data_IF_158584991993
#
_entry.id   IF_158584991993
#
_cell.length_a   1.000
_cell.length_b   1.000
_cell.length_c   1.000
_cell.angle_alpha   90.00
_cell.angle_beta   90.00
_cell.angle_gamma   90.00
#
_symmetry.space_group_name_H-M   'P 1'
#
loop_
_entity.id
_entity.type
_entity.pdbx_description
1 polymer ?
#
# COMPACT_ATOMS: atom_id res chain seq x y z
N UNK A 1 67.06 49.86 32.12
CA UNK A 1 67.39 51.10 30.33
C UNK A 1 66.27 49.76 29.89
N UNK A 2 65.29 50.65 29.68
CA UNK A 2 64.66 51.38 28.57
C UNK A 2 64.79 50.39 27.05
N UNK A 3 63.64 49.82 26.71
CA UNK A 3 62.39 50.06 25.61
C UNK A 3 62.89 50.89 23.99
N UNK A 4 61.72 50.71 23.35
CA UNK A 4 60.56 49.73 22.98
C UNK A 4 60.19 49.89 21.01
N UNK A 5 59.13 49.56 21.45
CA UNK A 5 58.46 49.70 20.05
C UNK A 5 57.42 49.29 19.04
N UNK A 6 56.60 48.34 19.58
CA UNK A 6 55.31 48.71 18.34
C UNK A 6 54.94 47.89 16.94
N UNK A 7 53.73 47.36 16.74
CA UNK A 7 52.64 47.82 16.51
C UNK A 7 51.77 46.72 16.31
N UNK A 8 50.01 47.11 16.58
CA UNK A 8 48.94 46.78 15.66
C UNK A 8 48.52 45.74 15.03
N UNK A 9 47.35 44.56 15.15
CA UNK A 9 45.94 45.47 15.32
C UNK A 9 44.66 44.38 15.54
N UNK A 10 43.36 44.83 16.47
CA UNK A 10 42.63 43.80 16.41
C UNK A 10 41.68 45.00 15.94
N UNK A 11 40.51 44.49 15.39
CA UNK A 11 39.10 44.79 15.41
C UNK A 11 37.64 44.09 15.92
N UNK A 12 37.18 45.09 16.49
CA UNK A 12 36.27 44.45 17.64
C UNK A 12 35.00 43.81 17.21
N UNK A 13 34.57 43.13 17.41
CA UNK A 13 32.69 42.38 17.53
C UNK A 13 31.52 43.59 17.48
N UNK A 14 30.36 43.37 16.51
CA UNK A 14 28.80 44.67 17.04
C UNK A 14 28.31 43.39 17.10
N UNK A 15 27.23 43.99 18.44
CA UNK A 15 26.29 43.56 19.00
C UNK A 15 25.14 43.14 17.97
N UNK A 16 24.25 42.44 18.20
CA UNK A 16 23.09 42.13 17.71
C UNK A 16 22.06 41.44 18.78
N UNK A 17 20.87 41.94 19.33
CA UNK A 17 20.14 42.07 20.09
C UNK A 17 19.11 40.68 19.88
N UNK A 18 18.57 40.12 20.77
CA UNK A 18 17.94 38.90 21.13
C UNK A 18 16.51 39.72 20.00
N UNK A 19 16.16 38.51 19.25
CA UNK A 19 14.30 38.32 19.06
C UNK A 19 14.16 36.62 19.23
N UNK A 20 13.66 36.56 20.48
CA UNK A 20 12.81 35.25 20.58
C UNK A 20 11.35 35.06 19.77
N UNK A 21 11.63 34.95 18.24
CA UNK A 21 10.63 34.00 17.67
C UNK A 21 10.28 32.88 18.19
N UNK A 22 9.74 32.59 18.80
CA UNK A 22 8.51 31.36 19.05
C UNK A 22 6.87 31.39 18.01
N UNK A 23 7.90 30.28 16.93
CA UNK A 23 6.80 29.99 15.68
C UNK A 23 6.13 29.04 16.25
N UNK A 24 5.31 29.00 16.95
CA UNK A 24 4.59 28.08 16.53
C UNK A 24 3.89 28.05 15.07
N UNK A 25 4.38 27.67 14.30
CA UNK A 25 4.06 26.87 13.14
C UNK A 25 2.76 25.67 12.81
N UNK A 26 1.74 25.68 13.34
CA UNK A 26 0.44 25.31 12.57
C UNK A 26 0.84 24.33 10.79
N UNK A 27 1.38 23.36 10.59
CA UNK A 27 1.55 23.07 9.65
C UNK A 27 0.85 23.12 8.46
N UNK A 28 0.45 23.88 7.77
CA UNK A 28 -0.62 24.08 6.90
C UNK A 28 -0.37 22.87 6.00
N UNK A 29 -1.15 22.08 5.67
CA UNK A 29 -0.96 20.58 4.95
C UNK A 29 -2.09 20.13 4.07
N UNK A 30 -1.02 20.19 2.96
CA UNK A 30 -1.84 20.23 1.57
C UNK A 30 -2.45 18.61 1.46
N UNK A 31 -3.20 19.16 0.28
CA UNK A 31 -3.60 17.80 -0.05
C UNK A 31 -3.17 17.07 -1.43
N UNK A 32 -3.65 15.43 -1.16
CA UNK A 32 -2.81 14.87 -2.26
C UNK A 32 -3.96 13.88 -2.62
N UNK A 33 -3.44 13.67 -4.30
CA UNK A 33 -4.16 12.48 -4.90
C UNK A 33 -3.11 11.90 -5.54
N UNK A 34 -3.07 10.41 -5.27
CA UNK A 34 -2.52 9.50 -5.85
C UNK A 34 -2.26 8.94 -7.46
N UNK A 35 -0.85 9.33 -8.49
CA UNK A 35 -0.95 8.55 -9.69
C UNK A 35 -0.83 7.04 -9.60
N UNK A 36 -1.21 6.18 -10.35
CA UNK A 36 -0.96 4.81 -10.79
C UNK A 36 0.22 4.69 -11.34
N UNK A 37 0.77 3.78 -11.53
CA UNK A 37 2.47 3.52 -11.59
C UNK A 37 2.62 3.45 -13.23
N UNK A 38 3.36 4.27 -13.60
CA UNK A 38 3.95 4.88 -15.39
C UNK A 38 4.21 3.96 -16.22
N UNK A 39 4.15 2.16 -15.46
CA UNK A 39 4.77 1.04 -16.68
C UNK A 39 3.88 -0.48 -16.48
N UNK A 40 2.50 -0.55 -16.75
CA UNK A 40 2.24 -1.49 -16.59
C UNK A 40 1.24 -1.59 -18.51
N UNK A 41 1.65 -2.97 -18.67
CA UNK A 41 0.83 -2.69 -19.72
C UNK A 41 -0.59 -2.33 -19.60
N UNK A 42 -1.60 -1.98 -20.69
CA UNK A 42 -3.46 -1.97 -19.97
C UNK A 42 -3.59 -3.17 -20.54
N UNK A 43 -3.22 -3.88 -21.43
CA UNK A 43 -3.56 -5.27 -22.00
C UNK A 43 -2.95 -6.42 -21.40
N UNK A 44 -3.93 -6.59 -20.02
CA UNK A 44 -3.67 -7.27 -19.29
C UNK A 44 -4.51 -8.58 -18.93
N UNK A 45 -4.00 -10.19 -19.00
CA UNK A 45 -5.07 -11.64 -18.73
C UNK A 45 -4.59 -11.80 -17.80
N UNK A 46 -5.29 -12.18 -16.65
CA UNK A 46 -5.18 -13.09 -15.20
C UNK A 46 -5.28 -14.26 -15.74
N UNK A 47 -4.37 -15.19 -15.58
CA UNK A 47 -4.66 -16.62 -15.72
C UNK A 47 -4.87 -17.49 -14.24
N UNK A 48 -6.27 -18.04 -13.64
CA UNK A 48 -5.81 -18.43 -12.46
C UNK A 48 -6.20 -19.97 -12.63
N UNK A 49 -5.74 -21.27 -11.98
CA UNK A 49 -5.67 -22.66 -11.82
C UNK A 49 -4.97 -23.36 -12.65
N UNK A 50 -3.63 -21.90 -12.58
CA UNK A 50 -2.28 -22.32 -13.43
C UNK A 50 -1.22 -23.59 -12.71
N UNK A 51 -1.05 -24.75 -13.18
CA UNK A 51 -0.59 -26.32 -12.16
C UNK A 51 0.68 -25.40 -11.36
N UNK A 52 1.00 -25.85 -10.54
CA UNK A 52 1.60 -25.87 -9.11
C UNK A 52 2.82 -26.37 -9.67
N UNK A 53 3.49 -27.14 -10.40
CA UNK A 53 4.89 -27.65 -10.48
C UNK A 53 5.00 -26.61 -12.42
N UNK A 54 4.44 -25.83 -12.60
CA UNK A 54 4.33 -25.21 -14.04
C UNK A 54 5.43 -24.66 -14.01
N UNK A 55 6.90 -24.67 -15.27
CA UNK A 55 7.70 -23.51 -15.57
C UNK A 55 7.64 -22.44 -16.00
N UNK A 56 7.90 -21.06 -16.06
CA UNK A 56 7.99 -19.84 -16.81
C UNK A 56 7.85 -20.61 -18.31
N UNK A 57 8.98 -21.09 -18.51
CA UNK A 57 9.26 -21.61 -19.96
C UNK A 57 8.06 -22.38 -20.63
N UNK A 58 7.51 -23.33 -19.73
CA UNK A 58 6.20 -23.97 -20.24
C UNK A 58 5.13 -23.19 -20.36
N UNK A 59 4.54 -22.13 -19.69
CA UNK A 59 3.69 -20.95 -20.09
C UNK A 59 4.19 -20.36 -20.76
N UNK A 60 5.13 -19.55 -21.27
CA UNK A 60 5.37 -19.28 -22.48
C UNK A 60 5.24 -19.61 -23.21
N UNK A 61 6.04 -20.94 -23.72
CA UNK A 61 5.50 -21.44 -25.07
C UNK A 61 4.20 -21.94 -25.22
N UNK A 62 3.62 -22.48 -24.36
CA UNK A 62 2.04 -22.72 -24.34
C UNK A 62 1.28 -21.64 -24.71
N UNK A 63 1.87 -20.15 -24.50
CA UNK A 63 0.60 -19.35 -25.07
C UNK A 63 1.39 -18.34 -26.24
N UNK A 64 2.80 -18.81 -26.60
CA UNK A 64 3.43 -18.26 -27.97
C UNK A 64 2.77 -19.59 -29.13
N UNK A 65 2.60 -20.60 -28.46
CA UNK A 65 2.72 -21.55 -30.02
C UNK A 65 1.34 -21.40 -30.59
N UNK A 66 0.14 -21.55 -29.32
CA UNK A 66 -1.20 -21.36 -29.49
C UNK A 66 -2.04 -20.26 -29.93
N UNK A 67 -2.12 -20.46 -31.13
CA UNK A 67 -2.55 -19.70 -31.92
C UNK A 67 -4.34 -19.26 -32.14
N UNK A 68 -4.83 -18.26 -31.16
CA UNK A 68 -5.98 -17.88 -31.27
C UNK A 68 -6.52 -17.53 -32.42
N UNK A 69 -7.99 -18.16 -32.80
CA UNK A 69 -8.79 -17.59 -34.11
C UNK A 69 -8.68 -16.03 -34.22
N UNK A 70 -8.71 -15.61 -35.47
CA UNK A 70 -9.08 -14.32 -35.71
C UNK A 70 -10.40 -14.44 -36.05
N UNK A 71 -11.46 -13.73 -35.03
CA UNK A 71 -12.78 -13.90 -34.48
C UNK A 71 -13.65 -13.06 -35.66
N UNK A 72 -12.69 -11.79 -35.80
CA UNK A 72 -13.45 -10.69 -36.18
C UNK A 72 -12.81 -9.29 -36.65
N UNK A 73 -12.71 -8.85 -37.48
CA UNK A 73 -12.49 -7.43 -38.41
C UNK A 73 -11.38 -7.16 -39.11
N UNK A 74 -10.13 -7.89 -38.87
CA UNK A 74 -9.06 -7.85 -39.72
C UNK A 74 -8.25 -8.77 -40.15
N UNK A 75 -8.21 -9.79 -41.43
CA UNK A 75 -7.19 -10.66 -41.99
C UNK A 75 -6.20 -10.56 -41.70
N UNK A 76 -5.05 -9.18 -41.20
CA UNK A 76 -4.16 -8.81 -41.98
C UNK A 76 -3.19 -8.52 -40.38
N UNK A 77 -3.92 -8.77 -39.48
CA UNK A 77 -3.29 -8.61 -38.12
C UNK A 77 -3.13 -9.88 -37.57
N UNK A 78 -1.86 -10.05 -37.16
CA UNK A 78 -1.23 -11.13 -37.47
C UNK A 78 -1.27 -12.16 -35.30
N UNK A 79 -1.44 -13.01 -35.13
CA UNK A 79 -1.17 -12.99 -33.31
C UNK A 79 0.17 -12.77 -33.03
N UNK A 80 0.77 -12.10 -32.37
CA UNK A 80 1.58 -11.58 -31.58
C UNK A 80 2.64 -12.56 -30.60
N UNK A 81 1.28 -12.94 -29.97
CA UNK A 81 1.80 -13.53 -28.88
C UNK A 81 1.27 -12.47 -27.52
N UNK A 82 1.85 -13.55 -26.23
CA UNK A 82 2.61 -12.33 -25.10
C UNK A 82 3.58 -11.84 -24.82
N UNK A 83 3.36 -10.51 -24.74
CA UNK A 83 4.89 -9.83 -24.62
C UNK A 83 5.68 -10.03 -23.32
N UNK A 84 4.85 -10.15 -22.21
CA UNK A 84 5.30 -11.11 -21.16
C UNK A 84 4.63 -11.88 -20.29
N UNK A 85 5.50 -12.48 -19.37
CA UNK A 85 4.47 -13.37 -18.60
C UNK A 85 4.89 -13.60 -16.96
N UNK A 86 4.04 -13.42 -15.98
CA UNK A 86 4.49 -13.15 -14.43
C UNK A 86 3.99 -14.31 -14.26
N UNK A 87 4.51 -15.28 -13.60
CA UNK A 87 4.19 -16.24 -12.56
C UNK A 87 4.27 -15.99 -10.98
N UNK A 88 3.04 -16.34 -10.67
CA UNK A 88 2.88 -16.28 -9.02
C UNK A 88 2.54 -18.20 -8.50
N UNK A 89 3.40 -18.87 -8.30
CA UNK A 89 3.55 -20.38 -8.48
C UNK A 89 2.85 -20.05 -6.91
N UNK A 90 2.85 -19.18 -6.24
CA UNK A 90 2.15 -19.67 -4.70
C UNK A 90 0.70 -18.75 -4.46
N UNK A 91 -0.56 -18.60 -5.95
CA UNK A 91 -1.07 -18.57 -5.74
C UNK A 91 -1.90 -18.90 -6.91
N UNK A 92 -1.66 -20.14 -7.96
CA UNK A 92 -1.49 -21.01 -9.02
C UNK A 92 -2.27 -19.99 -9.87
N UNK A 93 -1.23 -18.85 -10.44
CA UNK A 93 -2.15 -17.81 -11.07
C UNK A 93 -0.59 -17.17 -11.89
N UNK A 94 -1.07 -16.76 -13.33
CA UNK A 94 -0.41 -15.73 -13.94
C UNK A 94 -0.97 -14.96 -14.26
N UNK A 95 -0.18 -13.34 -15.00
CA UNK A 95 -0.35 -12.45 -15.70
C UNK A 95 0.53 -12.50 -17.09
N UNK A 96 -0.35 -12.48 -18.36
CA UNK A 96 -0.05 -12.86 -19.54
C UNK A 96 -0.65 -11.04 -19.84
N UNK A 97 0.85 -10.52 -20.16
CA UNK A 97 0.58 -9.18 -21.05
C UNK A 97 0.75 -9.15 -22.35
N UNK A 98 -0.08 -8.86 -23.23
CA UNK A 98 0.04 -8.03 -24.78
C UNK A 98 0.53 -6.98 -25.29
N UNK A 99 0.53 -6.88 -26.30
CA UNK A 99 0.94 -5.15 -26.89
C UNK A 99 -0.27 -4.52 -26.94
N UNK A 100 -1.51 -4.86 -27.51
CA UNK A 100 -2.62 -4.73 -28.28
C UNK A 100 -3.81 -5.16 -27.09
N UNK A 101 -5.26 -4.48 -27.27
CA UNK A 101 -5.98 -4.91 -26.83
C UNK A 101 -7.16 -6.39 -27.65
N UNK A 102 -6.64 -6.13 -29.18
CA UNK A 102 -7.23 -7.04 -30.00
C UNK A 102 -6.21 -8.30 -29.58
N UNK A 103 -5.30 -8.54 -29.11
CA UNK A 103 -4.62 -9.45 -28.67
C UNK A 103 -5.24 -10.23 -27.60
N UNK A 104 -5.24 -9.29 -26.26
CA UNK A 104 -6.10 -9.35 -25.09
C UNK A 104 -7.60 -10.15 -25.33
N UNK A 105 -8.38 -9.41 -25.95
CA UNK A 105 -9.75 -10.20 -26.25
C UNK A 105 -9.72 -11.07 -27.30
N UNK A 106 -8.82 -11.41 -28.41
CA UNK A 106 -8.67 -12.56 -28.70
C UNK A 106 -8.22 -13.91 -28.06
N UNK A 107 -7.44 -13.48 -26.96
CA UNK A 107 -6.73 -14.37 -25.83
C UNK A 107 -7.82 -14.77 -24.65
N UNK A 108 -8.31 -14.22 -23.74
CA UNK A 108 -9.11 -14.09 -22.96
C UNK A 108 -10.50 -15.51 -23.19
N UNK A 109 -11.02 -15.09 -24.42
CA UNK A 109 -12.01 -16.56 -24.16
C UNK A 109 -11.37 -17.90 -24.84
N UNK A 110 -10.34 -17.38 -25.87
CA UNK A 110 -9.68 -18.77 -26.28
C UNK A 110 -9.12 -19.76 -25.29
N UNK A 111 -8.71 -19.30 -24.72
CA UNK A 111 -7.56 -19.90 -23.77
C UNK A 111 -8.32 -20.52 -22.20
N UNK A 112 -9.25 -19.79 -21.76
CA UNK A 112 -10.87 -19.80 -21.27
C UNK A 112 -10.79 -21.76 -21.24
N UNK A 113 -10.67 -21.76 -19.96
CA UNK A 113 -11.07 -23.39 -19.81
C UNK A 113 -10.04 -24.39 -20.30
N UNK A 114 -9.22 -24.17 -21.08
CA UNK A 114 -8.08 -25.03 -22.08
C UNK A 114 -6.92 -25.14 -20.71
N UNK A 115 -6.62 -26.78 -20.71
CA UNK A 115 -5.79 -27.19 -19.76
C UNK A 115 -4.70 -27.03 -20.55
N UNK A 116 -3.26 -26.66 -20.10
CA UNK A 116 -2.24 -26.12 -20.58
C UNK A 116 -1.42 -27.90 -20.49
N UNK A 117 -1.81 -28.81 -20.34
CA UNK A 117 -1.46 -30.10 -20.57
C UNK A 117 -2.78 -31.32 -20.65
N UNK A 118 -3.14 -31.03 -21.92
CA UNK A 118 -4.36 -31.77 -22.45
C UNK A 118 -4.35 -33.15 -22.05
N UNK A 119 -3.01 -33.62 -22.24
CA UNK A 119 -2.58 -35.32 -22.22
C UNK A 119 -2.65 -35.62 -20.82
N UNK A 120 -2.71 -34.39 -19.46
CA UNK A 120 -3.13 -35.26 -18.04
C UNK A 120 -3.82 -34.65 -17.61
N UNK A 121 -4.99 -35.39 -17.39
CA UNK A 121 -6.64 -35.77 -16.94
C UNK A 121 -6.56 -34.51 -15.42
N UNK A 122 -5.22 -34.80 -14.84
CA UNK A 122 -5.42 -34.13 -13.35
C UNK A 122 -4.85 -32.63 -13.89
N UNK A 123 -4.02 -32.51 -15.23
CA UNK A 123 -4.41 -30.95 -15.42
C UNK A 123 -5.55 -30.18 -15.06
N UNK A 124 -5.85 -29.29 -14.09
CA UNK A 124 -6.61 -28.17 -14.14
C UNK A 124 -6.79 -27.20 -15.74
N UNK A 125 -8.19 -27.26 -15.53
CA UNK A 125 -8.65 -25.86 -16.68
C UNK A 125 -8.26 -24.88 -16.12
N UNK A 126 -7.42 -23.96 -16.80
CA UNK A 126 -7.38 -22.21 -16.58
C UNK A 126 -8.37 -21.94 -16.95
N UNK A 127 -8.08 -20.58 -16.10
CA UNK A 127 -9.28 -19.22 -15.67
C UNK A 127 -9.13 -18.45 -16.07
N UNK A 128 -8.95 -18.08 -17.09
CA UNK A 128 -8.75 -16.44 -18.17
C UNK A 128 -9.65 -15.57 -17.80
N UNK A 129 -9.15 -14.37 -17.51
CA UNK A 129 -10.38 -13.23 -17.29
C UNK A 129 -9.36 -12.06 -17.63
N UNK A 130 -10.12 -10.79 -18.26
CA UNK A 130 -9.24 -9.36 -18.15
C UNK A 130 -9.09 -8.84 -17.02
N UNK A 131 -7.58 -7.93 -16.84
CA UNK A 131 -7.36 -7.55 -15.92
C UNK A 131 -7.85 -5.97 -16.01
N UNK A 132 -8.07 -5.37 -15.72
CA UNK A 132 -7.94 -3.92 -15.86
C UNK A 132 -7.38 -3.09 -14.49
N UNK A 133 -7.29 -1.78 -14.75
CA UNK A 133 -6.21 -1.29 -14.21
C UNK A 133 -6.58 -1.03 -12.82
N UNK A 134 -7.80 -0.38 -13.05
CA UNK A 134 -8.87 -0.48 -11.44
C UNK A 134 -8.61 -1.77 -10.39
N UNK A 135 -8.89 -3.05 -11.31
CA UNK A 135 -8.68 -4.14 -10.55
C UNK A 135 -7.25 -4.61 -9.25
N UNK A 136 -6.51 -3.80 -9.42
CA UNK A 136 -5.29 -3.59 -8.64
C UNK A 136 -5.47 -2.85 -7.94
N UNK A 137 -6.73 -1.68 -7.66
CA UNK A 137 -6.78 -0.95 -6.72
C UNK A 137 -7.94 -1.77 -5.73
N UNK A 138 -8.53 -2.94 -6.53
CA UNK A 138 -9.54 -3.62 -5.60
C UNK A 138 -8.96 -5.31 -5.13
N UNK A 139 -8.03 -5.23 -5.75
CA UNK A 139 -6.90 -6.60 -5.34
C UNK A 139 -6.23 -6.72 -4.22
N UNK A 140 -5.39 -7.65 -3.32
CA UNK A 140 -4.55 -7.49 -2.63
C UNK A 140 -4.37 -5.88 -1.37
N UNK A 141 -3.07 -5.38 -0.99
CA UNK A 141 -3.32 -4.81 -0.42
C UNK A 141 -4.44 -3.03 -1.01
N UNK A 142 -4.63 -3.25 -2.03
CA UNK A 142 -5.71 -2.01 -2.93
C UNK A 142 -7.01 -2.57 -2.17
N UNK A 143 -7.38 -3.65 -2.18
CA UNK A 143 -8.53 -3.89 -0.95
C UNK A 143 -8.80 -3.09 0.38
N UNK A 144 -7.60 -3.41 0.91
CA UNK A 144 -7.27 -2.84 2.15
C UNK A 144 -7.30 -1.16 2.13
N UNK A 145 -7.23 -0.43 1.46
CA UNK A 145 -6.95 1.04 0.94
C UNK A 145 -8.28 1.41 0.30
N UNK A 146 -9.20 0.60 0.26
CA UNK A 146 -10.31 1.45 -0.43
C UNK A 146 -11.49 1.76 0.64
N UNK A 147 -12.53 2.45 -0.11
CA UNK A 147 -13.12 2.87 0.57
C UNK A 147 -14.11 2.51 1.66
N UNK A 148 -14.14 3.56 2.75
CA UNK A 148 -14.46 3.12 3.69
C UNK A 148 -13.86 2.37 5.09
N UNK A 149 -12.85 1.89 5.06
CA UNK A 149 -12.31 0.73 6.16
C UNK A 149 -12.42 1.84 7.55
N UNK A 150 -11.26 3.01 7.48
CA UNK A 150 -11.20 4.07 8.20
C UNK A 150 -12.54 4.20 8.90
N UNK A 151 -13.24 4.52 7.97
CA UNK A 151 -14.57 4.86 8.80
C UNK A 151 -15.35 4.06 9.67
N UNK A 152 -15.46 3.08 9.18
CA UNK A 152 -16.26 1.61 9.48
C UNK A 152 -15.51 1.33 11.21
N UNK A 153 -14.02 1.21 11.07
CA UNK A 153 -13.55 1.33 12.32
C UNK A 153 -13.84 1.88 13.29
N UNK A 154 -13.93 3.67 13.12
CA UNK A 154 -14.33 4.30 13.91
C UNK A 154 -15.66 4.69 14.47
N UNK A 155 -16.48 4.38 13.40
CA UNK A 155 -18.01 3.53 13.77
C UNK A 155 -18.33 2.17 14.75
N UNK A 156 -17.17 1.64 14.26
CA UNK A 156 -17.58 -0.07 15.54
C UNK A 156 -17.25 0.73 16.97
N UNK A 157 -15.81 1.71 17.10
CA UNK A 157 -15.45 1.99 18.05
C UNK A 157 -16.38 2.59 18.95
N UNK A 158 -17.09 3.66 18.37
CA UNK A 158 -18.29 4.53 18.79
C UNK A 158 -19.60 3.79 19.46
N UNK A 159 -19.74 2.78 18.29
CA UNK A 159 -20.44 1.82 18.82
C UNK A 159 -20.52 0.92 19.93
N UNK A 160 -18.95 0.10 19.81
CA UNK A 160 -18.52 -0.06 20.92
C UNK A 160 -18.48 0.55 22.68
N UNK A 161 -18.54 1.66 22.41
CA UNK A 161 -18.40 2.62 23.90
C UNK A 161 -19.60 3.12 23.96
N UNK A 162 -20.63 3.19 23.13
CA UNK A 162 -21.90 3.15 23.54
C UNK A 162 -22.67 1.70 24.08
N UNK A 163 -22.43 0.59 24.06
CA UNK A 163 -22.91 -0.47 24.48
C UNK A 163 -21.98 -1.20 25.72
N UNK A 164 -21.24 -0.43 26.21
CA UNK A 164 -20.27 -0.07 27.31
C UNK A 164 -21.23 0.86 28.60
N UNK A 165 -21.66 1.93 28.34
CA UNK A 165 -22.57 3.14 29.11
C UNK A 165 -23.56 2.23 29.53
N UNK A 166 -23.91 2.15 30.62
CA UNK A 166 -25.25 1.94 31.44
C UNK A 166 -26.08 2.79 31.26
N UNK A 167 -27.37 2.62 30.50
CA UNK A 167 -28.42 3.70 30.22
C UNK A 167 -29.45 3.85 31.33
N UNK A 168 -29.44 4.93 31.68
CA UNK A 168 -30.05 5.73 33.32
C UNK A 168 -31.26 5.31 32.48
N UNK A 169 -32.74 5.33 33.36
CA UNK A 169 -33.96 5.01 32.40
C UNK A 169 -34.16 5.88 32.56
N UNK A 170 -35.05 6.13 31.19
CA UNK A 170 -35.11 8.01 30.61
C UNK A 170 -36.98 8.09 31.24
N UNK A 171 -37.01 9.18 31.79
CA UNK A 171 -38.60 9.95 32.10
C UNK A 171 -38.48 10.33 30.55
N UNK A 172 -39.55 9.81 29.75
CA UNK A 172 -40.24 10.45 28.59
C UNK A 172 -40.99 11.95 29.38
N UNK A 173 -40.39 13.12 27.89
CA UNK A 173 -41.68 14.01 27.80
C UNK A 173 -41.90 14.04 26.36
N UNK A 174 -42.95 13.91 25.82
CA UNK A 174 -43.43 14.07 24.62
C UNK A 174 -43.35 15.66 23.49
N UNK A 175 -43.06 15.65 22.32
CA UNK A 175 -43.21 15.81 21.06
C UNK A 175 -42.62 17.02 20.63
N UNK A 176 -42.16 17.57 19.54
CA UNK A 176 -42.68 18.31 18.73
C UNK A 176 -42.12 18.07 16.73
N UNK A 177 -42.46 18.08 15.62
CA UNK A 177 -42.55 17.33 15.23
C UNK A 177 -41.44 17.90 13.80
N UNK A 178 -40.97 16.96 13.39
CA UNK A 178 -40.00 16.96 11.70
C UNK A 178 -40.14 17.91 10.72
N UNK A 179 -38.93 18.16 10.49
CA UNK A 179 -38.27 18.84 9.11
C UNK A 179 -37.54 17.63 8.25
N UNK A 180 -38.26 17.35 7.16
CA UNK A 180 -37.21 16.27 6.53
C UNK A 180 -36.91 17.16 5.66
N UNK A 181 -35.16 17.48 5.84
CA UNK A 181 -34.27 18.00 4.43
C UNK A 181 -33.60 16.55 4.06
N UNK A 182 -34.51 16.32 2.65
CA UNK A 182 -33.35 15.45 2.27
C UNK A 182 -32.46 15.93 1.61
N UNK A 183 -31.39 14.81 2.40
CA UNK A 183 -29.66 15.16 1.32
C UNK A 183 -29.92 14.28 0.06
N UNK A 184 -30.15 14.70 -1.16
CA UNK A 184 -29.69 14.51 -2.48
C UNK A 184 -28.19 13.59 -2.47
N UNK A 185 -28.96 12.23 -2.70
CA UNK A 185 -27.13 11.72 -2.88
C UNK A 185 -26.76 11.44 -3.75
N UNK A 186 -25.93 12.39 -4.06
CA UNK A 186 -25.32 12.84 -4.81
C UNK A 186 -24.02 11.96 -5.19
N UNK A 187 -24.13 10.17 -5.43
CA UNK A 187 -22.81 9.51 -6.04
C UNK A 187 -21.72 10.50 -6.74
N UNK A 188 -21.42 11.42 -6.25
CA UNK A 188 -20.04 12.27 -7.10
C UNK A 188 -19.27 11.07 -7.82
N UNK A 189 -18.83 10.49 -8.71
CA UNK A 189 -17.76 9.74 -9.51
C UNK A 189 -16.28 10.22 -8.36
N UNK A 190 -16.21 8.71 -8.44
CA UNK A 190 -14.64 8.16 -8.22
C UNK A 190 -13.49 9.25 -7.23
N UNK A 191 -13.73 9.32 -5.92
CA UNK A 191 -12.57 9.85 -4.92
C UNK A 191 -12.24 8.72 -4.47
N UNK A 192 -10.83 8.36 -4.86
CA UNK A 192 -10.39 7.03 -4.50
C UNK A 192 -9.91 6.72 -3.36
N UNK A 193 -9.82 7.49 -2.05
CA UNK A 193 -9.92 8.17 -1.19
C UNK A 193 -11.15 8.65 -0.63
N UNK A 194 -11.99 8.04 -0.05
CA UNK A 194 -12.96 8.38 0.87
C UNK A 194 -12.53 8.89 1.87
N UNK A 195 -11.64 8.61 2.82
CA UNK A 195 -10.94 8.99 3.72
C UNK A 195 -10.66 10.24 3.53
N UNK A 196 -10.82 11.55 3.89
CA UNK A 196 -9.79 12.81 4.09
C UNK A 196 -8.86 13.01 5.04
N UNK A 197 -8.03 13.87 4.19
CA UNK A 197 -6.97 14.40 5.13
C UNK A 197 -7.26 14.51 6.89
N UNK A 198 -8.42 15.23 7.36
CA UNK A 198 -8.59 15.58 8.33
C UNK A 198 -9.39 14.64 9.44
N UNK A 199 -9.97 13.97 8.28
CA UNK A 199 -10.60 12.35 9.30
C UNK A 199 -8.97 11.32 9.94
N UNK A 200 -7.96 11.76 8.84
CA UNK A 200 -7.13 10.45 9.25
C UNK A 200 -6.30 11.44 10.01
N UNK A 201 -6.17 12.44 10.43
CA UNK A 201 -5.48 13.23 11.50
C UNK A 201 -6.23 13.31 12.68
N UNK A 202 -7.55 13.24 12.54
CA UNK A 202 -8.39 13.29 13.80
C UNK A 202 -8.52 11.40 14.42
N UNK A 203 -9.11 10.82 14.30
CA UNK A 203 -8.70 9.54 14.35
C UNK A 203 -7.91 8.78 14.28
N UNK A 204 -6.90 8.53 13.47
CA UNK A 204 -5.73 7.74 13.08
C UNK A 204 -4.62 8.30 14.00
N UNK A 205 -3.96 9.08 15.09
CA UNK A 205 -2.62 9.20 15.47
C UNK A 205 -1.52 8.88 15.37
N UNK A 206 -1.75 7.47 15.47
CA UNK A 206 -0.94 6.23 14.92
C UNK A 206 -0.88 5.10 14.24
N UNK A 207 -0.06 4.95 12.66
CA UNK A 207 -0.96 3.96 11.56
C UNK A 207 0.27 3.11 11.67
N UNK A 208 0.12 1.71 11.21
CA UNK A 208 1.22 0.76 11.33
C UNK A 208 1.19 -0.08 10.09
N UNK A 209 2.43 0.03 9.06
CA UNK A 209 2.31 -0.82 7.81
C UNK A 209 3.73 -1.81 8.34
N UNK A 210 2.89 -3.12 7.52
CA UNK A 210 3.57 -3.73 7.33
C UNK A 210 4.61 -3.58 5.65
N UNK A 211 5.77 -3.94 5.81
CA UNK A 211 6.63 -3.66 4.72
C UNK A 211 7.60 -5.02 4.69
N UNK A 212 7.68 -5.53 3.43
CA UNK A 212 8.30 -6.68 3.17
C UNK A 212 9.19 -6.50 2.09
N UNK A 213 10.63 -6.66 2.88
CA UNK A 213 11.30 -7.15 1.20
C UNK A 213 11.85 -8.30 0.71
N UNK A 214 12.88 -8.53 -0.63
CA UNK A 214 12.42 -9.88 -0.98
C UNK A 214 14.22 -10.40 -0.65
N UNK A 215 14.95 -9.52 0.17
CA UNK A 215 15.94 -9.78 0.57
C UNK A 215 16.68 -9.57 2.11
N UNK A 216 17.39 -9.98 3.09
CA UNK A 216 17.51 -9.65 4.14
C UNK A 216 18.40 -8.88 4.24
N UNK A 217 19.02 -8.86 2.71
CA UNK A 217 20.51 -7.74 2.78
C UNK A 217 20.06 -6.25 2.46
N UNK A 218 18.67 -5.99 2.07
CA UNK A 218 17.87 -4.86 1.68
C UNK A 218 17.39 -4.10 3.30
N UNK A 219 17.35 -5.28 4.18
CA UNK A 219 16.97 -4.89 5.80
C UNK A 219 18.36 -4.18 6.13
N UNK A 220 19.37 -5.00 6.15
CA UNK A 220 20.43 -4.81 6.74
C UNK A 220 20.87 -3.46 5.93
N UNK A 221 21.02 -2.93 5.13
CA UNK A 221 21.19 -2.33 4.24
C UNK A 221 20.79 -0.58 5.31
N UNK A 222 19.16 -1.16 5.38
CA UNK A 222 18.19 0.01 5.91
C UNK A 222 18.57 0.25 7.50
N UNK A 223 19.34 -0.19 8.21
CA UNK A 223 19.64 -0.39 9.55
C UNK A 223 21.18 0.38 9.28
N UNK A 224 21.75 0.36 8.53
CA UNK A 224 22.99 0.93 7.97
C UNK A 224 22.81 2.33 7.84
N UNK A 225 21.84 2.25 7.13
CA UNK A 225 21.42 4.03 6.32
C UNK A 225 20.53 5.07 6.91
N UNK A 226 19.60 4.34 8.02
CA UNK A 226 18.34 4.30 8.29
C UNK A 226 17.78 4.98 7.41
N UNK A 227 17.51 3.89 6.25
CA UNK A 227 16.95 4.80 4.82
C UNK A 227 16.06 3.65 4.38
N UNK A 228 14.45 3.63 4.25
CA UNK A 228 13.92 2.58 3.23
C UNK A 228 13.41 3.46 1.58
N UNK A 229 13.20 2.40 1.08
CA UNK A 229 13.12 2.44 -0.12
C UNK A 229 12.22 1.93 -0.73
N UNK A 230 10.63 2.34 -0.90
CA UNK A 230 9.59 1.22 -0.99
C UNK A 230 9.02 1.37 -2.59
N UNK A 231 8.46 0.50 -2.89
CA UNK A 231 7.66 -0.05 -4.63
C UNK A 231 6.62 1.62 -4.77
N UNK A 232 6.78 2.03 -5.67
CA UNK A 232 6.66 2.95 -6.18
C UNK A 232 4.84 3.16 -5.74
N UNK A 233 3.56 2.30 -5.65
CA UNK A 233 2.89 2.12 -5.07
C UNK A 233 2.29 2.71 -3.96
N UNK A 234 3.29 2.10 -2.35
CA UNK A 234 3.03 2.46 -1.63
C UNK A 234 3.71 3.38 -0.81
N UNK A 235 4.56 4.69 -1.47
CA UNK A 235 5.02 5.51 -1.55
C UNK A 235 3.98 6.76 -1.38
N UNK A 236 2.75 6.79 -2.13
CA UNK A 236 1.64 7.83 -1.66
C UNK A 236 1.10 7.78 -0.57
N UNK A 237 1.01 6.34 -0.16
CA UNK A 237 0.21 5.60 1.06
C UNK A 237 1.09 6.21 2.11
N UNK A 238 1.86 5.72 2.57
CA UNK A 238 3.37 6.18 3.37
C UNK A 238 3.32 7.26 3.25
N UNK A 239 3.25 8.71 2.33
CA UNK A 239 3.42 10.09 2.34
C UNK A 239 2.28 10.38 2.90
N UNK A 240 1.08 9.73 2.42
CA UNK A 240 -0.32 10.48 3.19
C UNK A 240 -0.31 9.97 4.52
N UNK A 241 0.30 9.14 5.04
CA UNK A 241 0.13 8.63 6.57
C UNK A 241 0.97 9.63 7.24
N UNK A 242 2.16 9.56 7.18
CA UNK A 242 3.23 10.45 7.64
C UNK A 242 2.66 11.86 7.67
N UNK A 243 2.22 12.51 6.49
CA UNK A 243 1.39 13.56 6.75
C UNK A 243 0.41 13.48 8.09
N UNK A 244 -0.85 12.14 7.55
CA UNK A 244 -2.05 12.46 8.49
C UNK A 244 -2.09 11.99 9.66
N UNK A 245 -0.95 11.65 10.62
CA UNK A 245 -0.58 10.75 11.48
C UNK A 245 0.69 11.80 12.78
N UNK A 246 0.08 11.77 13.59
CA UNK A 246 1.59 11.80 14.66
C UNK A 246 2.26 10.90 14.50
N UNK A 247 2.13 9.14 14.62
CA UNK A 247 3.76 8.66 14.66
C UNK A 247 2.91 7.37 13.80
N UNK A 248 4.14 7.14 12.66
CA UNK A 248 3.81 6.13 11.55
C UNK A 248 5.28 4.96 11.90
N UNK A 249 4.77 3.76 12.40
CA UNK A 249 5.24 2.47 12.42
C UNK A 249 5.60 1.32 11.09
N UNK A 250 6.58 1.48 10.76
CA UNK A 250 7.31 0.61 9.87
C UNK A 250 7.76 -0.67 10.27
N UNK A 251 6.53 -1.59 9.93
CA UNK A 251 6.98 -3.32 10.39
C UNK A 251 7.40 -4.05 9.17
N UNK A 252 8.89 -4.24 9.63
CA UNK A 252 9.72 -4.94 8.44
C UNK A 252 10.15 -6.36 8.50
N UNK A 253 9.61 -7.01 7.62
CA UNK A 253 10.65 -8.56 7.24
C UNK A 253 10.90 -8.97 5.85
N UNK A 254 11.47 -9.71 6.18
CA UNK A 254 11.90 -10.66 4.13
C UNK A 254 11.62 -11.65 4.09
N UNK A 255 10.93 -11.91 2.45
CA UNK A 255 10.05 -13.16 2.35
C UNK A 255 10.68 -14.30 2.46
N UNK A 256 10.35 -15.35 3.05
CA UNK A 256 10.97 -16.27 3.20
C UNK A 256 11.90 -16.57 4.51
N UNK A 257 11.95 -15.87 5.44
CA UNK A 257 12.75 -15.74 6.54
C UNK A 257 11.81 -16.31 7.76
N UNK A 258 10.07 -16.40 7.67
CA UNK A 258 9.78 -17.13 8.74
C UNK A 258 9.46 -16.12 10.41
N UNK A 259 10.46 -14.70 9.99
CA UNK A 259 10.57 -13.72 10.94
C UNK A 259 9.92 -12.27 10.41
N UNK A 260 9.88 -11.73 11.73
CA UNK A 260 9.71 -10.01 11.68
C UNK A 260 11.48 -9.41 11.81
N UNK A 261 12.12 -8.98 11.22
CA UNK A 261 12.89 -8.33 11.34
C UNK A 261 13.01 -7.02 12.49
N UNK A 262 12.48 -6.63 12.33
CA UNK A 262 12.11 -5.31 13.41
C UNK A 262 11.03 -4.00 13.07
N UNK A 263 11.32 -3.29 13.75
CA UNK A 263 10.22 -1.76 13.32
C UNK A 263 11.02 -0.39 13.69
N UNK A 264 10.58 0.44 13.25
CA UNK A 264 11.34 1.68 12.90
C UNK A 264 9.90 2.67 12.86
N UNK A 265 10.13 3.61 13.12
CA UNK A 265 8.91 5.05 12.97
C UNK A 265 9.60 6.07 12.10
N UNK A 266 8.89 6.73 11.57
CA UNK A 266 9.41 7.75 10.90
C UNK A 266 9.71 9.21 11.35
N UNK A 267 10.66 9.37 11.58
CA UNK A 267 10.57 10.49 11.97
C UNK A 267 10.32 11.80 12.34
N UNK A 268 9.76 12.60 13.31
CA UNK A 268 9.01 13.39 13.16
C UNK A 268 9.35 14.90 12.60
N UNK A 269 11.21 15.18 12.55
CA UNK A 269 11.85 16.65 11.61
C UNK A 269 11.95 16.34 10.09
N UNK A 270 11.27 15.39 9.40
CA UNK A 270 11.57 14.82 8.42
C UNK A 270 12.33 15.58 7.58
N UNK A 271 13.46 15.73 7.02
CA UNK A 271 14.26 16.51 7.18
C UNK A 271 13.59 17.61 5.90
N UNK A 272 13.91 19.26 5.76
CA UNK A 272 13.05 20.09 5.07
C UNK A 272 13.49 19.66 3.55
N UNK A 273 14.09 18.77 3.43
CA UNK A 273 13.91 18.52 1.83
C UNK A 273 13.38 17.11 1.29
N UNK A 274 12.38 17.25 1.55
CA UNK A 274 11.05 16.51 0.52
C UNK A 274 10.68 15.11 0.90
N UNK A 275 9.41 15.04 0.89
CA UNK A 275 8.27 13.87 0.88
C UNK A 275 8.61 12.84 -0.48
N UNK A 276 10.12 12.75 -0.67
CA UNK A 276 10.48 12.10 -2.22
C UNK A 276 11.43 11.10 -1.53
N UNK A 277 10.91 9.27 -1.79
CA UNK A 277 11.61 8.38 -1.53
C UNK A 277 13.06 8.79 -1.70
N UNK A 278 14.54 8.05 -0.68
CA UNK A 278 13.89 6.77 0.19
C UNK A 278 13.35 8.07 1.73
N UNK A 279 12.48 7.17 1.93
CA UNK A 279 12.38 7.43 3.97
C UNK A 279 12.77 7.43 4.96
N UNK A 280 13.37 8.54 5.47
CA UNK A 280 14.28 8.33 6.71
C UNK A 280 12.90 7.29 7.68
N UNK A 281 14.16 6.43 8.37
CA UNK A 281 13.80 5.70 9.53
C UNK A 281 14.20 6.06 11.16
N UNK A 282 14.03 5.81 11.71
CA UNK A 282 14.15 6.06 13.47
C UNK A 282 13.49 4.32 13.79
N UNK A 283 14.57 3.62 13.87
CA UNK A 283 14.74 2.29 14.30
C UNK A 283 14.23 1.71 16.03
N UNK A 284 13.63 1.37 16.03
CA UNK A 284 13.06 1.30 17.57
C UNK A 284 13.52 0.01 18.11
N UNK A 285 13.14 -1.02 17.26
CA UNK A 285 13.70 -2.37 17.77
C UNK A 285 14.12 -3.15 16.22
N UNK A 286 15.60 -3.55 16.71
CA UNK A 286 16.59 -4.58 15.58
C UNK A 286 16.03 -5.81 16.07
N UNK A 287 15.38 -6.35 16.15
CA UNK A 287 15.43 -8.04 16.73
C UNK A 287 14.09 -8.68 16.36
N UNK A 288 14.71 -9.91 15.57
CA UNK A 288 14.35 -10.77 15.24
C UNK A 288 12.73 -11.14 15.70
N UNK A 289 11.57 -11.55 15.36
CA UNK A 289 10.44 -11.89 15.92
C UNK A 289 10.13 -13.09 14.77
N UNK A 290 10.06 -13.91 15.25
CA UNK A 290 9.56 -15.81 14.80
C UNK A 290 7.85 -15.36 15.00
N UNK A 291 7.64 -15.81 13.50
CA UNK A 291 6.01 -15.67 13.34
C UNK A 291 5.20 -17.21 14.07
N UNK A 292 6.04 -18.24 14.72
CA UNK A 292 5.30 -18.61 15.73
C UNK A 292 4.63 -17.87 16.81
N UNK A 293 5.55 -17.01 16.75
CA UNK A 293 5.11 -16.03 18.57
C UNK A 293 3.86 -15.36 18.08
N UNK A 294 3.72 -14.89 16.98
CA UNK A 294 2.91 -13.80 16.80
C UNK A 294 1.25 -14.49 15.61
N UNK A 295 1.40 -15.82 15.67
CA UNK A 295 0.32 -16.71 15.34
C UNK A 295 -0.85 -16.26 15.23
N UNK A 296 -1.01 -15.61 17.00
CA UNK A 296 -2.30 -15.40 17.87
C UNK A 296 -3.08 -13.98 17.34
N UNK A 297 -2.21 -13.06 16.42
CA UNK A 297 -2.09 -11.78 15.89
C UNK A 297 -2.86 -11.55 14.98
N UNK A 298 -3.91 -11.42 14.72
CA UNK A 298 -4.84 -11.14 13.53
C UNK A 298 -4.97 -9.61 12.94
N UNK A 299 -5.35 -9.51 11.96
CA UNK A 299 -5.39 -8.04 11.57
C UNK A 299 -7.03 -8.08 10.68
N UNK A 300 -7.84 -7.31 11.18
CA UNK A 300 -9.05 -7.32 10.72
C UNK A 300 -9.13 -6.51 9.36
N UNK A 301 -8.14 -5.63 9.14
CA UNK A 301 -8.03 -4.93 8.03
C UNK A 301 -7.81 -6.05 6.55
N UNK A 302 -7.24 -6.78 7.11
CA UNK A 302 -6.51 -8.12 6.10
C UNK A 302 -7.42 -9.32 5.66
N UNK A 303 -9.10 -8.74 6.17
CA UNK A 303 -9.75 -10.19 6.15
C UNK A 303 -8.93 -11.12 7.38
N UNK A 304 -9.12 -10.22 8.27
CA UNK A 304 -8.85 -11.45 9.57
C UNK A 304 -7.68 -12.34 10.26
N UNK A 305 -6.77 -11.98 8.53
CA UNK A 305 -5.78 -13.16 8.65
C UNK A 305 -4.86 -12.76 9.81
N UNK A 306 -3.57 -13.79 10.05
CA UNK A 306 -2.73 -13.58 11.27
C UNK A 306 -1.86 -12.31 10.16
N UNK A 307 -1.65 -11.79 11.29
CA UNK A 307 -0.42 -10.44 10.80
C UNK A 307 0.63 -10.67 9.71
N UNK A 308 1.31 -11.86 9.65
CA UNK A 308 2.47 -12.43 9.54
C UNK A 308 2.04 -12.14 7.44
N UNK A 309 0.57 -12.66 7.64
CA UNK A 309 0.04 -13.51 6.13
C UNK A 309 -0.60 -11.69 5.44
N UNK A 310 0.84 -11.14 5.49
CA UNK A 310 0.50 -9.66 5.10
C UNK A 310 1.28 -9.26 3.56
N UNK A 311 0.86 -8.84 2.65
CA UNK A 311 1.64 -8.15 1.22
C UNK A 311 2.55 -6.63 1.43
N UNK A 312 3.58 -6.33 1.07
CA UNK A 312 4.21 -5.26 1.10
C UNK A 312 3.25 -4.04 1.20
N UNK A 313 3.07 -3.24 2.27
CA UNK A 313 2.08 -1.78 2.13
C UNK A 313 0.90 -2.37 2.53
N UNK A 314 1.16 -3.47 3.49
CA UNK A 314 -0.24 -3.85 4.67
C UNK A 314 -0.74 -2.55 5.94
N UNK A 315 -1.63 -1.87 5.34
CA UNK A 315 -2.21 -1.52 6.80
C UNK A 315 -2.71 -2.41 8.09
N UNK A 316 -2.05 -2.14 9.06
CA UNK A 316 -2.65 -2.99 10.62
C UNK A 316 -3.35 -1.65 11.53
N UNK A 317 -4.69 -2.43 11.66
CA UNK A 317 -5.74 -1.84 12.71
C UNK A 317 -5.04 -1.51 13.77
N UNK A 318 -5.10 -0.13 14.27
CA UNK A 318 -4.52 0.02 15.49
C UNK A 318 -5.20 -0.56 16.71
N UNK A 319 -4.71 -1.49 17.56
CA UNK A 319 -5.43 -2.04 18.67
C UNK A 319 -4.79 -0.98 19.43
N UNK A 320 -6.39 -0.48 20.33
CA UNK A 320 -5.98 -0.07 21.84
C UNK A 320 -5.13 -0.92 22.60
N UNK A 321 -4.22 -0.60 23.10
CA UNK A 321 -3.25 -1.10 24.06
C UNK A 321 -3.22 -0.03 24.78
#
# INVERSE_FOLDING_TARGET
MSAPGDESSKPARPNQSHQSHQHDGERERKEYHPQPPARRSEWVMWVGNVPSNVSHEELWRFFNTTTPPSALSNPSEPWRGPSSIFLISRSSCAFVNFSSQADLDRAVPFFHGLSLRPWDPRCPRMVCRVRHKDDDLRAGVGAQRGVGMHRAWVEQQKQAEKNLSPKAPNLELPDHPHSQSSSSNHKSSASFASTNSSFLVHHFPKRYFILKSLTISDLEEAVKTCQWKTQRHNQPILDQAFRTSQEVYLIFGANRSGEFFGYAKMPDDGGADGLAAPFQLQWVKIAPLSFFRTRHLRNPWNGDREVKVSRDGTEVEPSES
#
